data_IF_520095992753
#
_entry.id   IF_520095992753
#
_cell.length_a   1.000
_cell.length_b   1.000
_cell.length_c   1.000
_cell.angle_alpha   90.00
_cell.angle_beta   90.00
_cell.angle_gamma   90.00
#
_symmetry.space_group_name_H-M   'P 1'
#
loop_
_entity.id
_entity.type
_entity.pdbx_description
1 polymer ?
#
# COMPACT_ATOMS: atom_id res chain seq x y z
N UNK A 1 -3.38 -9.78 -21.40
CA UNK A 1 -4.80 -10.42 -21.03
C UNK A 1 -5.20 -10.44 -19.77
N UNK A 2 -6.43 -11.00 -19.53
CA UNK A 2 -7.20 -10.94 -18.29
C UNK A 2 -7.36 -12.24 -17.86
N UNK A 3 -7.71 -12.74 -16.95
CA UNK A 3 -7.82 -14.09 -16.27
C UNK A 3 -9.04 -14.48 -17.40
N UNK A 4 -10.62 -13.51 -17.12
CA UNK A 4 -11.65 -13.91 -18.15
C UNK A 4 -11.20 -14.04 -19.44
N UNK A 5 -10.43 -13.45 -20.30
CA UNK A 5 -10.34 -13.58 -21.74
C UNK A 5 -9.38 -14.69 -21.92
N UNK A 6 -8.32 -15.03 -21.11
CA UNK A 6 -7.95 -16.36 -21.08
C UNK A 6 -8.82 -17.31 -20.60
N UNK A 7 -9.47 -17.41 -20.26
CA UNK A 7 -10.39 -18.49 -19.72
C UNK A 7 -11.32 -18.70 -20.98
N UNK A 8 -11.90 -17.91 -21.79
CA UNK A 8 -13.00 -17.51 -22.71
C UNK A 8 -12.11 -18.65 -23.60
N UNK A 9 -10.90 -17.64 -24.34
CA UNK A 9 -9.65 -18.30 -25.33
C UNK A 9 -9.76 -19.32 -25.11
N UNK A 10 -9.46 -20.39 -24.09
CA UNK A 10 -9.17 -21.53 -23.91
C UNK A 10 -9.61 -22.64 -24.69
N UNK A 11 -9.22 -23.72 -25.50
CA UNK A 11 -9.95 -24.55 -26.38
C UNK A 11 -10.95 -25.65 -26.11
N UNK A 12 -10.55 -25.83 -24.54
CA UNK A 12 -11.15 -26.83 -23.80
C UNK A 12 -12.67 -26.30 -23.15
N UNK A 13 -12.67 -25.29 -23.45
CA UNK A 13 -13.53 -24.16 -23.01
C UNK A 13 -15.03 -24.59 -23.80
N UNK A 14 -16.37 -24.70 -22.71
CA UNK A 14 -17.90 -24.99 -23.90
C UNK A 14 -18.38 -24.03 -23.80
N UNK A 15 -18.67 -23.53 -24.73
CA UNK A 15 -19.64 -22.25 -25.56
C UNK A 15 -20.91 -22.30 -24.28
N UNK A 16 -21.22 -22.99 -23.69
CA UNK A 16 -22.43 -22.89 -22.61
C UNK A 16 -21.78 -22.30 -21.34
N UNK A 17 -20.85 -22.50 -21.27
CA UNK A 17 -19.75 -21.86 -19.68
C UNK A 17 -19.36 -20.52 -20.09
N UNK A 18 -19.15 -20.59 -21.21
CA UNK A 18 -18.25 -18.65 -21.87
C UNK A 18 -19.80 -18.48 -21.91
N UNK A 19 -20.95 -18.34 -22.17
CA UNK A 19 -22.31 -17.75 -22.49
C UNK A 19 -22.41 -17.34 -20.81
N UNK A 20 -22.46 -18.44 -20.06
CA UNK A 20 -22.70 -18.23 -18.83
C UNK A 20 -21.94 -17.54 -17.51
N UNK A 21 -20.39 -17.82 -18.08
CA UNK A 21 -19.26 -16.97 -17.56
C UNK A 21 -19.46 -15.26 -18.01
N UNK A 22 -19.91 -15.08 -18.75
CA UNK A 22 -19.67 -13.28 -19.74
C UNK A 22 -20.93 -13.13 -19.15
N UNK A 23 -21.57 -13.67 -18.83
CA UNK A 23 -23.15 -13.12 -18.36
C UNK A 23 -22.71 -12.39 -16.90
N UNK A 24 -22.40 -13.25 -16.29
CA UNK A 24 -21.85 -12.90 -14.67
C UNK A 24 -20.81 -12.17 -14.72
N UNK A 25 -19.83 -12.23 -15.54
CA UNK A 25 -18.55 -11.18 -15.53
C UNK A 25 -19.54 -9.54 -16.18
N UNK A 26 -20.20 -9.69 -17.28
CA UNK A 26 -20.68 -8.47 -17.63
C UNK A 26 -21.43 -8.03 -15.97
N UNK A 27 -22.81 -8.79 -15.45
CA UNK A 27 -23.58 -7.56 -14.23
C UNK A 27 -22.91 -7.60 -12.94
N UNK A 28 -21.30 -8.36 -13.00
CA UNK A 28 -20.29 -7.31 -11.90
C UNK A 28 -19.71 -6.07 -12.23
N UNK A 29 -19.06 -5.89 -13.51
CA UNK A 29 -18.01 -5.72 -14.50
C UNK A 29 -16.60 -5.25 -13.31
N UNK A 30 -15.96 -6.56 -13.51
CA UNK A 30 -15.24 -5.76 -12.62
C UNK A 30 -14.00 -5.26 -12.98
N UNK A 31 -14.00 -4.86 -14.02
CA UNK A 31 -13.26 -3.01 -14.11
C UNK A 31 -13.57 -2.10 -13.79
N UNK A 32 -15.17 -1.68 -13.14
CA UNK A 32 -15.53 -1.09 -12.67
C UNK A 32 -15.40 -1.19 -10.75
N UNK A 33 -15.22 -2.46 -10.41
CA UNK A 33 -15.24 -2.49 -9.22
C UNK A 33 -13.15 -2.48 -8.85
N UNK A 34 -12.79 -2.96 -9.95
CA UNK A 34 -11.06 -2.88 -9.61
C UNK A 34 -10.53 -1.33 -9.93
N UNK A 35 -11.23 -0.26 -10.70
CA UNK A 35 -10.92 0.95 -10.53
C UNK A 35 -11.58 1.65 -9.15
N UNK A 36 -12.87 1.23 -8.56
CA UNK A 36 -13.29 1.65 -6.98
C UNK A 36 -12.08 1.22 -6.14
N UNK A 37 -11.65 -0.05 -6.10
CA UNK A 37 -10.81 -0.57 -5.28
C UNK A 37 -9.21 0.29 -5.44
N UNK A 38 -8.78 0.80 -7.10
CA UNK A 38 -7.42 1.49 -6.96
C UNK A 38 -8.23 3.20 -6.22
N UNK A 39 -8.77 3.51 -6.26
CA UNK A 39 -9.07 4.78 -6.03
C UNK A 39 -9.34 4.92 -4.40
N UNK A 40 -9.60 3.90 -3.72
CA UNK A 40 -9.70 4.01 -2.54
C UNK A 40 -8.04 3.75 -1.60
N UNK A 41 -7.56 2.93 -2.48
CA UNK A 41 -5.75 2.38 -2.51
C UNK A 41 -5.76 3.81 -2.44
N UNK A 42 -5.86 5.08 -3.26
CA UNK A 42 -5.16 5.52 -3.49
C UNK A 42 -5.38 6.85 -2.27
N UNK A 43 -6.96 6.95 -2.21
CA UNK A 43 -7.13 7.56 -0.83
C UNK A 43 -6.20 7.18 0.21
N UNK A 44 -6.35 6.33 0.78
CA UNK A 44 -5.97 5.52 2.06
C UNK A 44 -4.29 5.75 2.04
N UNK A 45 -3.26 5.56 0.94
CA UNK A 45 -1.93 6.35 0.36
C UNK A 45 -1.59 7.44 0.64
N UNK A 46 -2.61 8.22 0.03
CA UNK A 46 -2.49 9.98 0.46
C UNK A 46 -2.53 10.17 1.69
N UNK A 47 -3.41 9.59 2.48
CA UNK A 47 -4.01 9.55 3.93
C UNK A 47 -2.57 9.53 5.13
N UNK A 48 -2.09 7.86 4.40
CA UNK A 48 -1.35 7.53 5.42
C UNK A 48 0.42 8.60 4.66
N UNK A 49 0.40 9.40 4.12
CA UNK A 49 1.71 9.85 3.36
C UNK A 49 1.63 10.93 3.83
N UNK A 50 0.28 11.92 3.42
CA UNK A 50 0.13 13.14 3.80
C UNK A 50 0.82 13.73 5.19
N UNK A 51 0.46 12.51 6.34
CA UNK A 51 1.02 13.11 7.31
C UNK A 51 2.86 12.94 7.56
N UNK A 52 3.59 12.22 6.72
CA UNK A 52 4.79 12.53 6.30
C UNK A 52 5.46 14.05 5.66
N UNK A 53 5.02 15.07 6.61
CA UNK A 53 5.83 16.34 5.62
C UNK A 53 7.58 15.76 5.34
N UNK A 54 7.52 15.87 4.10
CA UNK A 54 9.07 15.82 3.55
C UNK A 54 10.06 17.25 4.54
N UNK A 55 10.70 16.83 5.15
CA UNK A 55 11.59 18.07 5.86
C UNK A 55 11.07 17.82 7.65
N UNK A 56 10.27 17.04 7.83
CA UNK A 56 10.20 17.10 9.68
C UNK A 56 11.46 15.65 9.86
N UNK A 57 12.55 16.44 9.94
CA UNK A 57 14.09 15.76 10.99
C UNK A 57 13.17 15.08 12.14
N UNK A 58 13.17 13.47 12.32
CA UNK A 58 12.85 13.20 13.54
C UNK A 58 13.19 14.55 14.70
N UNK A 59 12.51 14.65 15.81
CA UNK A 59 13.16 15.18 17.13
C UNK A 59 13.99 13.93 17.69
N UNK A 60 15.48 14.29 17.15
CA UNK A 60 16.38 13.70 17.91
C UNK A 60 16.69 14.04 19.06
N UNK A 61 15.94 13.35 20.08
CA UNK A 61 15.71 13.97 21.17
C UNK A 61 17.16 13.92 21.78
N UNK A 62 17.94 14.58 21.98
CA UNK A 62 19.31 14.94 22.32
C UNK A 62 19.03 14.61 24.04
N UNK A 63 19.30 13.07 23.72
CA UNK A 63 20.23 12.53 24.63
C UNK A 63 21.14 13.01 24.72
N UNK A 64 22.09 13.28 26.05
CA UNK A 64 22.82 14.40 25.79
C UNK A 64 24.39 12.99 25.40
N UNK A 65 25.23 13.51 24.43
CA UNK A 65 26.34 12.76 24.19
C UNK A 65 26.77 11.98 25.25
N UNK A 66 27.36 10.64 24.94
CA UNK A 66 27.72 9.71 26.57
C UNK A 66 29.20 9.94 27.10
N UNK A 67 29.79 10.91 26.56
CA UNK A 67 31.09 11.59 26.87
C UNK A 67 31.36 12.72 27.64
N UNK A 68 30.02 13.90 27.55
CA UNK A 68 30.00 14.58 28.53
C UNK A 68 30.16 14.51 29.85
N UNK A 69 29.86 13.18 30.72
CA UNK A 69 29.38 12.84 32.17
C UNK A 69 30.79 12.43 32.61
N UNK A 70 32.08 12.65 32.34
CA UNK A 70 33.27 12.31 33.21
C UNK A 70 33.92 13.52 33.23
N UNK A 71 33.28 14.66 33.98
CA UNK A 71 33.95 15.92 34.88
C UNK A 71 33.76 15.08 36.32
N UNK A 72 35.20 13.88 36.93
CA UNK A 72 35.16 13.74 37.99
C UNK A 72 35.71 15.20 38.97
N UNK A 73 34.60 15.28 39.85
CA UNK A 73 34.63 16.34 41.18
C UNK A 73 36.38 16.53 41.88
N UNK A 74 36.99 17.26 41.04
CA UNK A 74 38.57 18.05 42.32
C UNK A 74 37.88 18.09 43.47
N UNK A 75 38.48 17.23 44.61
CA UNK A 75 38.25 17.89 46.35
C UNK A 75 39.44 18.50 46.19
N UNK A 76 38.97 19.91 46.48
CA UNK A 76 40.33 20.64 47.47
C UNK A 76 40.56 20.15 49.01
N UNK A 77 41.96 20.35 48.91
CA UNK A 77 42.24 20.10 50.30
C UNK A 77 42.54 20.42 51.06
#
# INVERSE_FOLDING_TARGET
TTPFHRTVDHPTMNVERIVALTRTYSLINPAAIQRQIQALISQLFTLATSKAAPGTQPPTNKRARLREATNTPTRAC
#
